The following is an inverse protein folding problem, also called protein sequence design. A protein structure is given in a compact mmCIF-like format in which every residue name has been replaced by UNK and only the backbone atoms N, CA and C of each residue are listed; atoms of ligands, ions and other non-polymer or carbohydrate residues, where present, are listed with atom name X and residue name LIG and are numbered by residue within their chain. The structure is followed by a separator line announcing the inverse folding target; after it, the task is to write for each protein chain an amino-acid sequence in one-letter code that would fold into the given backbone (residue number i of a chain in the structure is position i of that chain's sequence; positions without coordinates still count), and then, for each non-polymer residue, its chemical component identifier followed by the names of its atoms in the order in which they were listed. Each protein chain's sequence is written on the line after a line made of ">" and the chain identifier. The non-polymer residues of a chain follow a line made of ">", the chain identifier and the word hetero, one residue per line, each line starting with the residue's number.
data_IF_295876577520
#
_entry.id   IF_295876577520
#
_cell.length_a   1.000
_cell.length_b   1.000
_cell.length_c   1.000
_cell.angle_alpha   90.00
_cell.angle_beta   90.00
_cell.angle_gamma   90.00
#
_symmetry.space_group_name_H-M   'P 1'
#
loop_
_entity.id
_entity.type
_entity.pdbx_description
1 polymer ?
#
# COMPACT_ATOMS: atom_id res chain seq x y z
N UNK A 1 11.68 1.31 -13.76
CA UNK A 1 11.19 0.87 -12.49
C UNK A 1 11.07 -0.36 -11.81
N UNK A 2 11.84 -0.85 -11.20
CA UNK A 2 11.61 -2.46 -10.71
C UNK A 2 11.24 -3.17 -9.12
N UNK A 3 10.02 -2.10 -8.74
CA UNK A 3 9.14 -1.88 -7.50
C UNK A 3 8.05 -3.12 -7.65
N UNK A 4 7.57 -3.06 -9.14
CA UNK A 4 6.20 -3.83 -8.79
C UNK A 4 6.06 -5.10 -10.02
N UNK A 5 7.51 -5.79 -9.67
CA UNK A 5 7.53 -6.78 -10.97
C UNK A 5 6.86 -7.92 -10.49
N UNK A 6 6.65 -7.92 -8.98
CA UNK A 6 6.05 -9.48 -8.07
C UNK A 6 4.53 -9.26 -8.46
N UNK A 7 3.88 -8.72 -9.03
CA UNK A 7 2.34 -8.26 -9.39
C UNK A 7 2.50 -7.91 -10.61
N UNK A 8 3.34 -8.23 -11.77
CA UNK A 8 3.27 -7.80 -13.16
C UNK A 8 2.80 -8.96 -13.33
N UNK A 9 1.52 -9.49 -13.32
CA UNK A 9 0.92 -11.25 -13.80
C UNK A 9 1.35 -11.24 -15.75
N UNK A 10 0.82 -10.82 -16.16
CA UNK A 10 1.35 -10.38 -17.82
C UNK A 10 2.06 -10.41 -17.89
N UNK A 11 3.14 -9.51 -18.09
CA UNK A 11 4.67 -10.01 -17.86
C UNK A 11 5.20 -11.57 -17.19
N UNK A 12 4.61 -11.36 -16.39
CA UNK A 12 5.26 -13.02 -15.33
C UNK A 12 4.28 -14.46 -16.86
N UNK A 13 3.73 -13.84 -17.49
CA UNK A 13 3.23 -15.09 -18.71
C UNK A 13 1.36 -15.44 -18.42
N UNK A 14 1.11 -14.89 -17.25
CA UNK A 14 -0.77 -15.05 -17.42
C UNK A 14 -1.08 -14.06 -18.46
N UNK A 15 -1.95 -15.05 -19.23
CA UNK A 15 -2.45 -14.75 -20.52
C UNK A 15 -3.80 -14.28 -20.53
N UNK A 16 -4.91 -15.14 -19.60
CA UNK A 16 -6.17 -14.89 -19.24
C UNK A 16 -6.25 -13.43 -18.81
N UNK A 17 -7.01 -12.25 -19.31
CA UNK A 17 -6.80 -11.35 -18.63
C UNK A 17 -8.48 -10.95 -18.31
N UNK A 18 -9.51 -11.43 -18.66
CA UNK A 18 -11.08 -11.66 -17.87
C UNK A 18 -10.86 -11.46 -16.54
N UNK A 19 -9.77 -11.65 -15.20
CA UNK A 19 -10.19 -11.11 -14.11
C UNK A 19 -9.71 -9.76 -13.84
N UNK A 20 -8.91 -8.95 -14.80
CA UNK A 20 -8.80 -7.44 -14.83
C UNK A 20 -10.33 -6.71 -14.87
N UNK A 21 -11.33 -7.24 -16.02
CA UNK A 21 -12.39 -6.75 -16.05
C UNK A 21 -13.63 -6.66 -14.86
N UNK A 22 -13.48 -7.36 -14.16
CA UNK A 22 -14.34 -7.55 -12.86
C UNK A 22 -14.27 -6.13 -11.64
N UNK A 23 -15.65 -5.92 -11.40
CA UNK A 23 -15.95 -4.74 -10.10
C UNK A 23 -16.64 -5.27 -9.58
N UNK A 24 -16.38 -4.58 -8.46
CA UNK A 24 -17.38 -4.74 -6.96
C UNK A 24 -18.44 -3.89 -7.23
N UNK A 25 -19.54 -4.05 -7.06
CA UNK A 25 -20.86 -3.06 -7.18
C UNK A 25 -22.09 -3.41 -5.59
N UNK A 26 -21.90 -2.05 -5.31
CA UNK A 26 -22.55 -2.32 -3.65
C UNK A 26 -24.17 -2.64 -4.13
N UNK A 27 -24.45 -3.06 -2.84
CA UNK A 27 -26.37 -2.96 -3.29
C UNK A 27 -26.92 -2.06 -3.31
N UNK A 28 -26.94 -1.63 -2.60
CA UNK A 28 -27.50 -0.05 -2.55
C UNK A 28 -27.26 1.89 -3.34
N UNK A 29 -25.86 1.48 -3.83
CA UNK A 29 -25.50 2.02 -4.52
C UNK A 29 -24.76 2.10 -5.51
N UNK A 30 -24.12 2.95 -6.53
CA UNK A 30 -22.93 3.18 -7.54
C UNK A 30 -21.66 3.59 -6.65
N UNK A 31 -20.45 3.14 -6.81
CA UNK A 31 -19.32 3.77 -6.54
C UNK A 31 -19.50 5.00 -6.92
N UNK A 32 -19.01 6.48 -6.12
CA UNK A 32 -18.83 7.23 -6.69
C UNK A 32 -17.97 7.69 -8.23
N UNK A 33 -18.71 8.08 -9.28
CA UNK A 33 -18.38 7.86 -10.54
C UNK A 33 -17.67 9.98 -10.53
N UNK A 34 -16.60 9.86 -11.40
CA UNK A 34 -16.43 11.04 -11.97
C UNK A 34 -16.76 11.24 -13.52
N UNK A 35 -17.40 11.71 -14.12
CA UNK A 35 -18.16 11.96 -15.32
C UNK A 35 -19.42 10.75 -15.50
N UNK A 36 -20.94 11.23 -15.73
CA UNK A 36 -21.97 11.03 -16.29
C UNK A 36 -22.10 9.89 -17.44
N UNK A 37 -21.23 10.16 -17.98
CA UNK A 37 -21.71 10.45 -19.99
C UNK A 37 -22.16 9.33 -19.87
N UNK A 38 -20.74 8.37 -20.43
CA UNK A 38 -20.80 6.69 -20.27
C UNK A 38 -20.43 5.86 -19.34
N UNK A 39 -21.42 4.42 -19.11
CA UNK A 39 -21.50 3.57 -18.10
C UNK A 39 -20.16 2.84 -18.16
N UNK A 40 -19.23 3.33 -17.83
CA UNK A 40 -17.72 3.22 -16.80
C UNK A 40 -17.42 3.53 -16.24
N UNK A 41 -17.32 3.43 -14.80
CA UNK A 41 -17.44 4.56 -13.67
C UNK A 41 -15.59 4.20 -13.00
N UNK A 42 -15.27 5.48 -13.82
CA UNK A 42 -13.73 5.42 -13.57
C UNK A 42 -13.48 6.16 -12.10
N UNK A 43 -12.17 5.29 -11.70
CA UNK A 43 -11.54 6.30 -10.55
C UNK A 43 -10.76 7.94 -11.01
N UNK A 44 -11.35 8.75 -10.61
CA UNK A 44 -10.60 9.68 -10.96
C UNK A 44 -9.07 10.39 -10.31
N UNK A 45 -8.09 9.94 -10.73
CA UNK A 45 -6.59 10.47 -10.20
C UNK A 45 -6.75 11.82 -10.02
N UNK A 46 -7.22 12.97 -10.84
CA UNK A 46 -6.56 14.07 -10.41
C UNK A 46 -7.72 14.28 -8.86
N UNK A 47 -8.60 14.10 -8.80
CA UNK A 47 -9.24 14.75 -7.98
C UNK A 47 -9.02 13.85 -6.41
N UNK A 48 -8.25 12.96 -6.62
CA UNK A 48 -7.52 12.34 -5.81
C UNK A 48 -6.15 12.78 -5.58
N UNK A 49 -5.88 13.06 -6.69
CA UNK A 49 -4.33 13.96 -5.61
C UNK A 49 -4.80 15.61 -5.02
N UNK A 50 -6.03 16.06 -5.81
CA UNK A 50 -6.24 17.35 -5.47
C UNK A 50 -6.64 17.12 -3.82
N UNK A 51 -7.61 15.48 -3.45
CA UNK A 51 -7.32 15.93 -2.35
C UNK A 51 -6.50 15.33 -0.96
N UNK A 52 -5.67 14.70 -1.93
CA UNK A 52 -4.14 13.89 -1.32
C UNK A 52 -2.79 15.36 -1.36
N UNK A 53 -3.32 16.91 -1.61
CA UNK A 53 -2.73 18.12 -2.02
C UNK A 53 -1.94 18.49 -0.52
N UNK A 54 -1.21 18.16 -0.58
CA UNK A 54 -0.01 18.92 0.97
C UNK A 54 -0.38 17.42 2.31
N UNK A 55 -0.68 16.24 1.50
CA UNK A 55 -1.15 15.24 2.65
C UNK A 55 0.16 13.94 2.76
N UNK A 56 0.08 13.25 3.82
CA UNK A 56 0.97 11.93 3.34
C UNK A 56 -0.29 10.59 3.78
N UNK A 57 -0.57 10.04 3.04
CA UNK A 57 -1.23 8.80 2.93
C UNK A 57 0.06 7.64 3.57
N UNK A 58 -0.46 7.00 4.47
CA UNK A 58 0.74 5.45 5.04
C UNK A 58 -0.08 4.47 4.92
N UNK A 59 0.44 3.78 4.02
CA UNK A 59 -0.47 2.22 4.38
C UNK A 59 0.56 1.28 5.32
N UNK A 60 0.12 0.48 5.69
CA UNK A 60 1.11 0.12 7.60
C UNK A 60 0.87 -1.30 7.32
N UNK A 61 1.18 -2.08 7.63
CA UNK A 61 1.35 -3.77 7.14
C UNK A 61 2.09 -4.94 6.59
N UNK A 62 1.36 -5.60 5.78
CA UNK A 62 2.04 -6.99 5.21
C UNK A 62 2.26 -6.80 3.95
N UNK A 63 2.40 -7.66 3.58
CA UNK A 63 2.60 -8.18 1.45
C UNK A 63 1.72 -7.71 0.91
N UNK A 64 0.31 -7.89 1.60
CA UNK A 64 -0.93 -7.59 1.43
C UNK A 64 -1.43 -5.78 1.21
N UNK A 65 -1.12 -5.26 1.97
CA UNK A 65 -0.95 -3.38 2.50
C UNK A 65 0.28 -3.19 1.37
N UNK A 66 1.27 -3.76 1.29
CA UNK A 66 2.40 -3.09 -0.13
C UNK A 66 1.95 -3.44 -1.29
N UNK A 67 0.51 -4.37 -1.42
CA UNK A 67 0.14 -4.59 -2.88
C UNK A 67 -0.96 -3.92 -2.96
N UNK A 68 -1.89 -3.26 -2.17
CA UNK A 68 -2.85 -2.17 -1.97
C UNK A 68 -2.03 -0.69 -2.26
N UNK A 69 -0.77 -0.41 -1.92
CA UNK A 69 0.19 0.56 -1.92
C UNK A 69 0.50 0.96 -3.42
N UNK A 70 0.81 -0.58 -3.76
CA UNK A 70 1.23 -0.82 -5.17
C UNK A 70 0.40 -0.29 -5.93
N UNK A 71 -1.26 -0.64 -5.96
CA UNK A 71 -2.02 -0.60 -6.11
C UNK A 71 -2.73 0.97 -6.83
N UNK A 72 -2.65 1.50 -5.46
CA UNK A 72 -2.70 3.49 -5.69
C UNK A 72 -1.77 3.61 -6.16
N UNK A 73 -0.70 3.71 -6.01
CA UNK A 73 0.58 4.44 -6.55
C UNK A 73 0.18 4.70 -8.08
N UNK A 74 -0.57 3.04 -8.56
CA UNK A 74 -0.57 3.06 -10.11
C UNK A 74 -1.81 3.74 -10.65
N UNK A 75 -2.70 3.68 -9.81
CA UNK A 75 -3.76 4.37 -10.80
C UNK A 75 -3.49 5.49 -10.77
N UNK A 76 -2.76 6.56 -9.54
CA UNK A 76 -2.09 7.88 -10.24
C UNK A 76 -0.99 8.32 -10.69
N UNK A 77 -0.06 7.41 -10.80
CA UNK A 77 1.24 7.60 -11.39
C UNK A 77 0.94 7.84 -13.34
N UNK A 78 -0.44 6.96 -13.86
CA UNK A 78 -0.82 7.56 -15.30
C UNK A 78 -0.58 8.92 -15.22
N UNK A 79 -1.02 9.64 -13.89
CA UNK A 79 -1.64 11.49 -14.43
C UNK A 79 -0.50 12.14 -14.19
N UNK A 80 1.01 12.05 -13.67
CA UNK A 80 1.79 12.39 -13.08
C UNK A 80 2.50 12.70 -14.18
N UNK A 81 3.21 13.25 -14.59
CA UNK A 81 4.81 13.23 -15.69
C UNK A 81 5.24 13.02 -14.45
N UNK A 82 6.62 11.90 -15.66
CA UNK A 82 7.61 11.32 -15.03
C UNK A 82 8.69 11.92 -13.84
N UNK A 83 8.96 13.50 -14.72
CA UNK A 83 9.67 14.02 -13.33
C UNK A 83 9.27 15.04 -12.36
N UNK A 84 7.87 14.53 -12.09
CA UNK A 84 7.09 15.37 -10.84
C UNK A 84 7.05 13.96 -9.77
N UNK A 85 7.40 12.83 -10.17
CA UNK A 85 7.46 11.68 -9.26
C UNK A 85 8.66 11.38 -8.95
N UNK A 86 8.74 10.26 -7.44
CA UNK A 86 9.50 9.74 -7.55
C UNK A 86 9.07 8.16 -6.46
N UNK A 87 10.29 7.69 -6.43
CA UNK A 87 10.00 6.08 -5.12
C UNK A 87 11.00 6.30 -4.68
N UNK A 88 11.25 5.91 -3.30
CA UNK A 88 11.95 6.24 -3.00
C UNK A 88 12.06 4.92 -1.28
N UNK A 89 12.93 4.01 -1.14
CA UNK A 89 12.96 2.85 0.33
C UNK A 89 14.09 3.58 1.18
N UNK A 90 13.72 3.57 2.22
CA UNK A 90 14.53 4.02 3.33
C UNK A 90 13.90 3.20 4.57
N UNK A 91 15.03 2.01 4.47
CA UNK A 91 14.83 0.97 5.76
C UNK A 91 12.86 0.45 5.52
N UNK A 92 12.47 0.39 6.98
CA UNK A 92 11.22 -0.59 6.42
C UNK A 92 9.99 0.61 5.86
N UNK A 93 10.25 1.80 5.54
CA UNK A 93 9.47 2.53 4.91
C UNK A 93 9.84 3.02 3.27
N UNK A 94 8.95 2.98 2.59
CA UNK A 94 8.80 3.20 1.24
C UNK A 94 8.11 4.25 0.90
N UNK A 95 8.46 5.38 0.07
CA UNK A 95 7.40 6.70 -0.20
C UNK A 95 7.58 6.97 -1.89
N UNK A 96 6.17 7.27 -2.16
CA UNK A 96 6.21 7.64 -3.09
C UNK A 96 5.84 9.33 -3.24
N UNK A 97 6.91 10.10 -4.03
CA UNK A 97 6.54 11.40 -3.81
C UNK A 97 6.15 11.67 -4.94
N UNK A 98 4.58 12.55 -4.75
CA UNK A 98 4.17 13.34 -5.92
C UNK A 98 4.45 15.51 -5.65
N UNK A 99 5.72 15.84 -6.63
CA UNK A 99 5.79 16.98 -5.98
C UNK A 99 5.13 18.11 -6.47
N UNK A 100 4.41 18.30 -7.41
CA UNK A 100 3.20 19.23 -7.98
C UNK A 100 2.28 19.40 -7.11
N UNK A 101 2.04 18.17 -6.48
CA UNK A 101 0.95 17.95 -4.98
C UNK A 101 1.29 18.32 -3.53
N UNK A 102 2.60 18.43 -3.62
CA UNK A 102 3.43 18.25 -1.99
C UNK A 102 2.98 17.03 -1.03
N UNK A 103 1.98 15.97 -1.79
CA UNK A 103 1.93 14.67 -1.62
C UNK A 103 2.98 13.49 -1.24
N UNK A 104 2.56 12.71 -0.03
CA UNK A 104 3.42 11.13 -0.52
C UNK A 104 2.53 9.97 0.08
N UNK A 105 2.72 8.93 -0.76
CA UNK A 105 1.91 8.14 -0.68
C UNK A 105 3.19 7.32 -0.25
N UNK A 106 2.85 6.28 1.04
CA UNK A 106 4.01 5.68 1.46
C UNK A 106 3.67 4.32 1.80
N UNK A 107 4.59 3.02 2.00
CA UNK A 107 4.03 2.00 2.66
C UNK A 107 5.42 1.96 4.16
N UNK A 108 4.56 1.69 4.92
CA UNK A 108 5.75 1.04 5.91
C UNK A 108 5.71 -0.51 6.45
N UNK A 109 6.25 -1.10 6.19
CA UNK A 109 6.57 -2.55 6.63
C UNK A 109 6.35 -2.72 8.26
N UNK A 110 5.71 -3.47 8.28
CA UNK A 110 4.80 -4.04 10.03
C UNK A 110 3.96 -5.17 10.19
N UNK A 111 4.31 -6.42 9.45
CA UNK A 111 3.27 -7.23 9.61
C UNK A 111 2.39 -7.79 10.69
N UNK A 112 3.08 -7.11 11.80
CA UNK A 112 2.27 -7.79 12.77
C UNK A 112 1.14 -6.33 13.70
N UNK A 113 1.92 -5.15 13.30
CA UNK A 113 2.01 -4.16 14.02
C UNK A 113 2.48 -3.54 14.92
N UNK A 114 2.78 -4.73 15.78
CA UNK A 114 3.52 -4.07 16.57
C UNK A 114 4.85 -4.89 16.87
N UNK A 115 5.70 -4.84 17.54
CA UNK A 115 7.08 -4.91 17.47
C UNK A 115 7.33 -6.18 17.68
N UNK A 116 8.19 -6.51 16.15
CA UNK A 116 8.25 -7.88 16.38
C UNK A 116 9.72 -8.29 15.75
N UNK A 117 10.48 -9.55 15.81
CA UNK A 117 12.01 -10.34 14.98
C UNK A 117 11.53 -9.93 13.61
N UNK A 118 10.25 -9.92 13.05
CA UNK A 118 10.09 -9.14 11.76
C UNK A 118 9.84 -8.37 10.91
N UNK A 119 10.21 -7.29 12.27
CA UNK A 119 10.57 -5.85 11.71
C UNK A 119 11.38 -5.34 10.44
N UNK A 120 12.17 -5.69 10.20
CA UNK A 120 13.24 -5.26 8.96
C UNK A 120 12.81 -6.46 7.75
N UNK A 121 12.62 -5.30 6.44
CA UNK A 121 12.31 -5.84 5.32
C UNK A 121 13.44 -6.65 4.41
N UNK A 122 14.52 -6.65 4.76
CA UNK A 122 15.71 -6.80 4.06
C UNK A 122 16.12 -8.58 4.51
N UNK A 123 15.94 -8.94 6.01
CA UNK A 123 16.71 -10.04 6.62
C UNK A 123 15.25 -10.47 7.55
N UNK A 124 14.10 -10.85 6.68
CA UNK A 124 13.16 -11.92 7.06
C UNK A 124 14.09 -13.32 7.06
N UNK A 125 14.62 -13.19 8.07
CA UNK A 125 14.88 -14.32 8.55
C UNK A 125 13.73 -15.21 8.35
N UNK A 126 13.65 -16.61 7.91
CA UNK A 126 12.52 -17.33 8.32
C UNK A 126 12.74 -18.40 9.25
N UNK A 127 13.19 -17.57 10.43
CA UNK A 127 13.02 -18.24 11.92
C UNK A 127 11.76 -18.73 12.16
N UNK A 128 11.70 -20.14 12.54
CA UNK A 128 10.00 -20.81 12.88
C UNK A 128 9.68 -20.19 14.16
N UNK A 129 10.39 -19.08 15.07
CA UNK A 129 9.75 -18.69 16.29
C UNK A 129 9.88 -16.99 16.18
N UNK A 130 8.89 -16.46 15.77
CA UNK A 130 8.77 -14.88 15.30
C UNK A 130 8.67 -14.65 16.81
N UNK A 131 8.50 -13.38 17.64
CA UNK A 131 8.59 -12.82 18.58
C UNK A 131 7.65 -11.78 18.79
N UNK A 132 6.58 -11.78 19.07
CA UNK A 132 5.66 -10.35 19.33
C UNK A 132 5.46 -9.97 20.44
N UNK A 133 5.63 -8.71 20.58
CA UNK A 133 5.59 -7.64 21.36
C UNK A 133 4.38 -7.13 21.66
N UNK A 134 3.37 -7.35 22.35
CA UNK A 134 1.72 -7.19 21.98
C UNK A 134 1.46 -5.70 22.41
N UNK A 135 2.47 -5.47 23.49
CA UNK A 135 2.06 -4.39 24.16
C UNK A 135 3.25 -3.25 23.55
N UNK A 136 3.98 -2.99 23.06
CA UNK A 136 5.12 -2.58 21.92
C UNK A 136 4.87 -2.26 20.60
N UNK A 137 4.40 -0.72 20.48
CA UNK A 137 4.39 -0.37 19.14
C UNK A 137 4.83 1.11 18.53
N UNK A 138 5.24 1.58 19.69
CA UNK A 138 6.14 3.26 19.64
C UNK A 138 7.33 3.14 18.95
N UNK A 139 8.21 1.95 18.77
CA UNK A 139 8.76 2.31 17.59
C UNK A 139 8.54 2.72 16.07
N UNK A 140 7.17 1.41 15.39
CA UNK A 140 6.66 1.70 14.32
C UNK A 140 6.21 2.88 14.59
N UNK A 141 5.14 3.17 15.81
CA UNK A 141 4.54 4.39 15.61
C UNK A 141 5.29 6.17 14.93
N UNK A 142 6.40 6.01 15.51
CA UNK A 142 7.31 7.10 15.39
C UNK A 142 7.63 7.60 13.56
N UNK A 143 7.16 6.74 13.05
CA UNK A 143 7.21 6.65 11.31
C UNK A 143 6.28 7.00 10.67
N UNK A 144 4.73 7.50 11.44
CA UNK A 144 3.76 7.52 10.62
C UNK A 144 3.00 8.63 11.81
N UNK A 145 3.23 8.72 12.84
CA UNK A 145 2.06 10.09 13.64
C UNK A 145 1.74 10.93 12.70
N UNK A 146 2.73 11.74 12.05
CA UNK A 146 2.60 12.92 11.29
C UNK A 146 1.72 12.79 9.93
N UNK A 147 1.04 11.77 9.59
CA UNK A 147 0.34 11.18 8.54
C UNK A 147 -0.62 12.04 8.66
N UNK A 148 -1.61 12.35 7.79
CA UNK A 148 -2.54 12.62 7.63
C UNK A 148 -4.04 11.81 7.43
N UNK A 149 -3.36 10.43 6.85
CA UNK A 149 -4.33 9.36 6.19
C UNK A 149 -3.53 8.20 7.00
N UNK A 150 -4.06 7.41 7.39
CA UNK A 150 -3.34 5.91 7.94
C UNK A 150 -4.21 4.98 7.59
N UNK A 151 -3.65 3.55 6.81
CA UNK A 151 -4.17 2.26 6.35
C UNK A 151 -3.70 1.39 6.65
N UNK A 152 -4.17 0.94 7.92
CA UNK A 152 -3.57 -0.17 8.40
C UNK A 152 -4.40 -1.71 7.87
N UNK A 153 -3.45 -2.36 7.64
CA UNK A 153 -3.80 -3.89 7.48
C UNK A 153 -2.71 -5.04 8.34
N UNK A 154 -3.01 -6.03 8.60
CA UNK A 154 -2.33 -7.06 9.45
C UNK A 154 -2.98 -8.52 9.42
N UNK A 155 -2.60 -9.28 8.35
CA UNK A 155 -3.53 -10.96 8.43
C UNK A 155 -2.37 -12.25 8.30
N UNK A 156 -1.61 -12.21 7.31
CA UNK A 156 -1.08 -13.07 6.11
C UNK A 156 -0.04 -13.91 7.18
N UNK A 157 0.69 -13.21 8.02
CA UNK A 157 1.60 -13.32 9.35
C UNK A 157 1.17 -13.95 10.21
N UNK A 158 -0.55 -13.56 10.37
CA UNK A 158 -1.04 -14.51 11.46
C UNK A 158 -0.97 -15.82 11.85
N UNK A 159 -1.08 -16.33 10.38
CA UNK A 159 -1.33 -17.31 9.89
C UNK A 159 -0.63 -18.60 10.38
N UNK A 160 0.52 -18.47 10.51
CA UNK A 160 2.12 -18.90 10.37
C UNK A 160 1.62 -19.39 11.81
N UNK A 161 1.72 -21.02 12.15
CA UNK A 161 1.45 -21.71 13.34
C UNK A 161 2.44 -21.82 14.29
N UNK A 162 3.63 -20.83 13.90
CA UNK A 162 4.02 -20.58 15.42
C UNK A 162 4.73 -19.12 15.71
N UNK A 163 4.32 -18.92 16.89
CA UNK A 163 5.20 -17.44 17.79
C UNK A 163 4.72 -17.28 18.77
N UNK A 164 6.06 -16.65 19.52
CA UNK A 164 5.89 -16.12 21.07
C UNK A 164 5.16 -14.93 21.26
N UNK A 165 4.33 -15.23 22.23
CA UNK A 165 4.09 -13.68 22.66
C UNK A 165 4.90 -12.91 23.95
N UNK A 166 5.36 -11.82 23.63
CA UNK A 166 6.26 -11.22 24.91
C UNK A 166 4.95 -10.06 25.45
#
# INVERSE_FOLDING_TARGET
>A
MSLFNGVACERSGRMDLKYQHWRWQPHECDLPSSVKFYMVTRFNAIAMLERLRNKRLVFVGDSLTRNQWTSMVCLLESSIAPTLKSVTPKGSLTTFKINECNASIDHYWAPYLVESTSGHPVHHHFSSEQILKVQAIEKHARHWTDADILVFDSYVWWRRPKFKVL
#
